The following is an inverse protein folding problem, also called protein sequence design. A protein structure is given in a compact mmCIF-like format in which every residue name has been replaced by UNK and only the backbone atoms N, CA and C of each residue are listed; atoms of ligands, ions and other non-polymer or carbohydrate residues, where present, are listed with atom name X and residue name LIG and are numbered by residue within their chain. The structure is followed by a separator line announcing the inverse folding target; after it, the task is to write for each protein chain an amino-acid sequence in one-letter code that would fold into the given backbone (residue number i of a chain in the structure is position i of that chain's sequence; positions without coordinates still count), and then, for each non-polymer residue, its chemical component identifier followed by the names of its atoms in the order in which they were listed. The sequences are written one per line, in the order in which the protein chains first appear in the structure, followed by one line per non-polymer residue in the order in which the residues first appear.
data_IF_500354216323
#
_entry.id   IF_500354216323
#
_cell.length_a   1.000
_cell.length_b   1.000
_cell.length_c   1.000
_cell.angle_alpha   90.00
_cell.angle_beta   90.00
_cell.angle_gamma   90.00
#
_symmetry.space_group_name_H-M   'P 1'
#
loop_
_entity.id
_entity.type
_entity.pdbx_description
1 polymer ?
#
# COMPACT_ATOMS: atom_id res chain seq x y z
N UNK A 1 20.33 -17.53 -9.88
CA UNK A 1 20.01 -16.99 -8.46
C UNK A 1 19.15 -15.53 -8.37
N UNK A 2 17.64 -15.14 -7.81
CA UNK A 2 17.00 -14.47 -8.52
C UNK A 2 17.77 -13.09 -8.27
N UNK A 3 17.93 -12.38 -9.78
CA UNK A 3 18.70 -10.92 -9.06
C UNK A 3 17.65 -9.77 -9.57
N UNK A 4 18.74 -8.55 -8.13
CA UNK A 4 18.10 -7.88 -7.87
C UNK A 4 17.45 -6.89 -9.24
N UNK A 5 16.58 -6.43 -9.72
CA UNK A 5 15.63 -5.22 -10.84
C UNK A 5 16.61 -4.22 -10.28
N UNK A 6 16.77 -3.60 -9.33
CA UNK A 6 17.37 -2.26 -9.13
C UNK A 6 18.05 -2.58 -7.78
N UNK A 7 19.74 -1.89 -7.58
CA UNK A 7 20.48 -1.86 -6.18
C UNK A 7 19.42 -1.95 -5.22
N UNK A 8 19.73 -2.39 -4.24
CA UNK A 8 19.04 -2.35 -2.99
C UNK A 8 17.64 -2.77 -2.85
N UNK A 9 17.23 -3.53 -3.86
CA UNK A 9 15.87 -4.19 -3.95
C UNK A 9 15.43 -4.83 -2.65
N UNK A 10 16.49 -5.90 -2.11
CA UNK A 10 16.28 -6.63 -1.31
C UNK A 10 15.94 -6.18 -0.10
N UNK A 11 16.81 -5.34 0.11
CA UNK A 11 16.99 -3.90 1.44
C UNK A 11 15.71 -3.31 1.76
N UNK A 12 15.32 -2.69 0.84
CA UNK A 12 13.88 -1.42 0.54
C UNK A 12 13.26 -2.83 0.90
N UNK A 13 12.57 -4.05 0.32
CA UNK A 13 11.50 -4.94 0.29
C UNK A 13 11.46 -5.50 2.31
N UNK A 14 13.04 -5.78 2.62
CA UNK A 14 13.23 -6.54 4.21
C UNK A 14 12.87 -4.83 4.98
N UNK A 15 12.86 -3.57 4.79
CA UNK A 15 13.03 -2.67 5.50
C UNK A 15 11.05 -2.57 5.76
N UNK A 16 10.54 -2.33 4.62
CA UNK A 16 9.11 -2.47 4.11
C UNK A 16 8.36 -2.92 5.04
N UNK A 17 8.64 -4.48 4.90
CA UNK A 17 8.20 -5.67 5.05
C UNK A 17 8.07 -5.90 6.92
N UNK A 18 9.40 -5.46 7.22
CA UNK A 18 9.79 -5.62 8.41
C UNK A 18 8.79 -4.23 9.00
N UNK A 19 8.77 -3.12 8.58
CA UNK A 19 7.99 -1.92 9.14
C UNK A 19 6.06 -3.14 9.36
N UNK A 20 5.80 -3.32 8.28
CA UNK A 20 4.16 -3.77 8.62
C UNK A 20 4.26 -5.19 9.14
N UNK A 21 4.79 -5.63 9.21
CA UNK A 21 4.71 -6.98 10.00
C UNK A 21 4.22 -7.16 11.25
N UNK A 22 4.05 -6.23 12.33
CA UNK A 22 3.30 -6.04 13.55
C UNK A 22 1.78 -5.64 13.06
N UNK A 23 1.98 -4.74 12.20
CA UNK A 23 0.14 -4.26 11.55
C UNK A 23 -0.43 -5.40 10.86
N UNK A 24 0.21 -6.48 10.29
CA UNK A 24 -0.37 -7.07 9.47
C UNK A 24 -0.51 -8.43 10.59
N UNK A 25 0.37 -8.48 11.45
CA UNK A 25 -0.67 -9.24 12.81
C UNK A 25 -1.47 -9.31 13.44
N UNK A 26 -1.66 -7.45 14.15
CA UNK A 26 -2.88 -7.40 14.68
C UNK A 26 -4.31 -7.07 13.54
N UNK A 27 -3.83 -6.58 12.33
CA UNK A 27 -5.35 -6.23 11.36
C UNK A 27 -5.49 -7.50 10.65
N UNK A 28 -4.87 -8.01 10.20
CA UNK A 28 -5.16 -9.58 9.11
C UNK A 28 -4.82 -11.03 10.09
N UNK A 29 -4.30 -10.46 11.27
CA UNK A 29 -4.32 -11.81 12.23
C UNK A 29 -2.99 -12.50 11.87
N UNK A 30 -2.75 -13.63 12.73
CA UNK A 30 -1.90 -14.64 12.86
C UNK A 30 -1.97 -15.73 11.85
N UNK A 31 -3.38 -15.96 11.52
CA UNK A 31 -3.12 -17.09 10.50
C UNK A 31 -3.31 -16.34 9.04
N UNK A 32 -2.99 -14.85 8.72
CA UNK A 32 -3.42 -14.71 7.74
C UNK A 32 -2.40 -15.29 6.35
N UNK A 33 -2.34 -15.54 5.27
CA UNK A 33 -1.01 -16.26 4.61
C UNK A 33 -0.48 -14.34 4.26
N UNK A 34 -0.66 -13.58 4.45
CA UNK A 34 0.43 -12.53 4.15
C UNK A 34 1.09 -12.69 5.54
N UNK A 35 1.04 -12.82 6.54
CA UNK A 35 1.86 -12.35 7.96
C UNK A 35 2.70 -13.57 8.19
N UNK A 36 2.37 -15.14 7.42
CA UNK A 36 2.82 -16.23 7.39
C UNK A 36 4.33 -15.69 5.93
N UNK A 37 4.16 -15.30 5.29
CA UNK A 37 4.87 -14.90 4.31
C UNK A 37 5.92 -14.13 4.17
N UNK A 38 5.25 -12.61 4.87
CA UNK A 38 6.27 -11.57 5.83
C UNK A 38 6.82 -12.62 6.77
N UNK A 39 6.71 -12.99 7.55
CA UNK A 39 7.90 -13.73 8.79
C UNK A 39 8.13 -14.81 7.84
N UNK A 40 8.39 -15.70 7.30
CA UNK A 40 9.25 -16.31 6.22
C UNK A 40 9.98 -15.80 5.73
N UNK A 41 9.72 -14.28 5.00
CA UNK A 41 10.51 -13.64 4.07
C UNK A 41 11.57 -12.93 4.92
N UNK A 42 11.07 -12.14 5.80
CA UNK A 42 12.14 -11.51 7.13
C UNK A 42 13.00 -12.89 7.83
N UNK A 43 13.01 -13.57 7.78
CA UNK A 43 14.01 -14.90 8.84
C UNK A 43 14.89 -15.53 7.00
N UNK A 44 14.39 -15.74 6.18
CA UNK A 44 15.11 -16.29 4.60
C UNK A 44 16.31 -15.18 4.32
N UNK A 45 15.30 -13.82 4.06
CA UNK A 45 15.91 -12.84 3.65
C UNK A 45 16.18 -13.13 2.22
N UNK A 46 15.14 -13.70 1.62
CA UNK A 46 15.76 -14.44 0.17
C UNK A 46 14.71 -13.56 -0.41
N UNK A 47 15.17 -12.46 -1.93
CA UNK A 47 14.77 -11.84 -2.95
C UNK A 47 13.48 -12.56 -3.64
N UNK A 48 13.23 -14.05 -4.13
CA UNK A 48 12.15 -14.36 -3.76
C UNK A 48 10.53 -14.13 -2.80
N UNK A 49 10.74 -14.88 -1.50
CA UNK A 49 9.93 -14.75 -0.70
C UNK A 49 9.47 -13.05 -0.40
N UNK A 50 10.70 -11.87 -0.50
CA UNK A 50 10.12 -10.76 -0.17
C UNK A 50 9.50 -9.85 -1.59
N UNK A 51 9.65 -10.56 -2.49
CA UNK A 51 8.99 -10.15 -3.86
C UNK A 51 7.39 -10.80 -3.21
N UNK A 52 7.36 -12.52 -3.00
CA UNK A 52 6.40 -13.01 -3.29
C UNK A 52 5.68 -12.37 -2.14
N UNK A 53 5.65 -11.70 -0.43
CA UNK A 53 5.37 -11.09 0.21
C UNK A 53 4.57 -9.90 -0.40
N UNK A 54 5.30 -8.94 -1.10
CA UNK A 54 5.40 -7.33 -1.99
C UNK A 54 3.67 -8.41 -2.35
N UNK A 55 3.76 -9.10 -4.05
CA UNK A 55 2.80 -9.23 -4.67
C UNK A 55 1.24 -9.93 -3.70
N UNK A 56 1.28 -10.59 -2.72
CA UNK A 56 0.54 -10.97 -1.68
C UNK A 56 -0.18 -9.83 -0.99
N UNK A 57 0.21 -8.77 -0.43
CA UNK A 57 0.25 -7.02 0.23
C UNK A 57 -0.68 -6.71 -1.65
N UNK A 58 0.09 -6.48 -2.59
CA UNK A 58 -0.41 -5.53 -3.50
C UNK A 58 -1.93 -6.08 -4.03
N UNK A 59 -1.99 -7.61 -3.68
CA UNK A 59 -3.09 -8.67 -4.22
C UNK A 59 -4.67 -8.38 -2.93
N UNK A 60 -4.43 -7.88 -1.63
CA UNK A 60 -4.72 -7.36 -1.19
C UNK A 60 -6.22 -6.56 -1.55
N UNK A 61 -7.16 -6.11 -0.83
CA UNK A 61 -8.19 -5.09 -1.22
C UNK A 61 -7.70 -3.74 -0.72
N UNK A 62 -7.78 -3.18 -1.79
CA UNK A 62 -7.60 -1.08 -1.31
C UNK A 62 -7.66 -0.27 0.06
N UNK A 63 -8.83 -1.40 0.78
CA UNK A 63 -8.87 -0.61 1.89
C UNK A 63 -8.18 -0.96 2.73
N UNK A 64 -7.79 -2.73 2.52
CA UNK A 64 -6.84 -2.90 3.77
C UNK A 64 -5.38 -2.80 3.35
N UNK A 65 -5.41 -2.65 2.13
CA UNK A 65 -3.49 -2.51 1.75
C UNK A 65 -3.43 -0.53 2.37
N UNK A 66 -4.72 0.37 1.96
CA UNK A 66 -4.72 1.43 2.61
C UNK A 66 -4.40 1.46 4.25
N UNK A 67 -5.66 1.23 4.78
CA UNK A 67 -5.15 0.54 6.12
C UNK A 67 -3.47 0.49 6.49
N UNK A 68 -3.04 -0.66 6.21
CA UNK A 68 -1.62 -1.03 6.42
C UNK A 68 -0.63 -0.01 6.21
N UNK A 69 -0.57 0.33 4.65
CA UNK A 69 0.07 1.57 4.44
C UNK A 69 -0.15 2.84 5.64
N UNK A 70 -1.15 3.25 6.07
CA UNK A 70 -1.37 4.47 6.72
C UNK A 70 -0.87 4.12 8.15
N UNK A 71 -0.64 2.59 8.32
CA UNK A 71 -0.24 2.57 9.94
C UNK A 71 1.31 2.69 10.23
N UNK A 72 1.57 2.27 8.94
CA UNK A 72 3.19 2.77 8.45
C UNK A 72 3.75 4.10 9.06
N UNK A 73 2.83 4.80 8.22
CA UNK A 73 3.23 6.09 8.03
C UNK A 73 3.17 6.94 9.41
N UNK A 74 1.90 6.42 10.16
CA UNK A 74 1.74 7.17 11.62
C UNK A 74 2.91 6.60 12.18
N UNK A 75 3.15 5.40 12.22
CA UNK A 75 4.44 4.68 13.40
C UNK A 75 5.70 5.75 13.08
N UNK A 76 6.36 5.81 12.41
CA UNK A 76 7.36 7.18 11.77
C UNK A 76 6.77 8.25 12.23
N UNK A 77 6.10 9.18 12.41
CA UNK A 77 5.67 10.08 13.19
C UNK A 77 5.65 10.02 14.35
N UNK A 78 5.54 9.04 15.10
CA UNK A 78 5.24 9.03 16.11
C UNK A 78 6.50 8.91 17.30
N UNK A 79 7.47 8.06 16.39
CA UNK A 79 9.11 7.95 16.27
C UNK A 79 10.04 9.31 16.74
N UNK A 80 9.04 10.52 16.04
CA UNK A 80 10.30 11.55 15.96
C UNK A 80 9.65 12.28 17.21
N UNK A 81 10.80 12.28 18.43
CA UNK A 81 10.53 12.72 19.51
C UNK A 81 11.03 14.14 19.24
N UNK A 82 9.80 15.20 20.12
CA UNK A 82 10.01 16.67 20.03
C UNK A 82 11.58 16.97 20.36
N UNK A 83 11.98 17.38 19.65
CA UNK A 83 13.14 18.53 19.87
C UNK A 83 13.13 19.68 19.39
N UNK A 84 12.74 20.90 19.69
CA UNK A 84 12.95 22.43 19.47
C UNK A 84 11.44 22.84 19.11
N UNK A 85 11.13 23.32 19.55
CA UNK A 85 10.22 24.69 19.78
C UNK A 85 10.91 25.29 18.43
N UNK A 86 11.23 25.69 17.06
CA UNK A 86 11.16 26.99 16.73
C UNK A 86 10.12 27.21 15.66
N UNK A 87 8.84 27.46 15.35
CA UNK A 87 7.56 28.32 14.65
C UNK A 87 8.68 29.52 13.76
N UNK A 88 8.55 29.33 12.24
CA UNK A 88 7.50 30.05 11.43
C UNK A 88 6.34 29.30 10.69
N UNK A 89 5.92 29.61 10.37
CA UNK A 89 4.46 29.14 10.24
C UNK A 89 3.96 28.58 8.72
N UNK A 90 2.94 27.75 8.97
CA UNK A 90 1.87 27.57 8.24
C UNK A 90 2.07 27.82 6.56
N UNK A 91 2.16 26.20 5.72
CA UNK A 91 1.81 26.20 5.04
C UNK A 91 0.58 25.07 4.88
N UNK A 92 -0.40 24.99 5.11
CA UNK A 92 -1.65 24.58 5.00
C UNK A 92 -1.84 23.94 3.25
N UNK A 93 -1.20 23.00 3.29
CA UNK A 93 -1.57 22.68 1.31
C UNK A 93 -2.84 21.93 1.52
N UNK A 94 -3.98 22.86 0.77
CA UNK A 94 -5.29 22.24 1.22
C UNK A 94 -4.85 21.50 -0.21
N UNK A 95 -4.96 20.01 0.10
CA UNK A 95 -5.44 19.40 -1.11
C UNK A 95 -7.08 19.65 -1.34
N UNK A 96 -7.35 20.01 -2.42
CA UNK A 96 -8.67 20.64 -2.60
C UNK A 96 -9.16 19.32 -3.40
N UNK A 97 -10.44 19.02 -2.95
CA UNK A 97 -11.64 18.30 -3.44
C UNK A 97 -11.59 19.07 -5.43
N UNK A 98 -11.27 17.87 -5.90
CA UNK A 98 -12.44 18.26 -7.12
C UNK A 98 -12.29 16.90 -7.70
N UNK A 99 -13.04 15.90 -7.98
CA UNK A 99 -13.82 15.36 -8.66
C UNK A 99 -15.31 15.89 -9.13
N UNK A 100 -15.07 15.35 -10.40
CA UNK A 100 -16.57 15.56 -10.81
C UNK A 100 -16.17 14.02 -11.46
N UNK A 101 -16.89 13.55 -10.76
CA UNK A 101 -17.58 11.91 -11.48
C UNK A 101 -18.49 12.61 -12.29
N UNK A 102 -17.57 12.91 -13.86
CA UNK A 102 -18.86 12.25 -14.93
C UNK A 102 -19.75 10.91 -14.98
N UNK A 103 -21.02 10.59 -14.63
CA UNK A 103 -22.14 10.26 -14.72
C UNK A 103 -21.92 9.77 -16.31
N UNK A 104 -22.12 9.31 -17.22
CA UNK A 104 -22.67 9.15 -18.47
C UNK A 104 -23.28 7.94 -18.02
N UNK A 105 -24.54 7.96 -17.70
CA UNK A 105 -25.87 7.30 -18.18
C UNK A 105 -25.63 7.53 -19.61
N UNK A 106 -25.67 6.44 -20.60
CA UNK A 106 -26.39 6.09 -22.31
C UNK A 106 -26.97 5.34 -22.01
N UNK A 107 -28.32 5.18 -21.73
CA UNK A 107 -29.34 4.16 -21.64
C UNK A 107 -29.28 3.54 -23.52
N UNK A 108 -29.84 2.40 -23.39
CA UNK A 108 -30.19 1.33 -25.13
C UNK A 108 -31.40 1.97 -25.67
N UNK A 109 -31.33 1.51 -26.59
CA UNK A 109 -32.83 1.86 -27.65
C UNK A 109 -32.94 2.91 -28.33
N UNK A 110 -33.18 2.77 -29.67
CA UNK A 110 -33.77 1.65 -30.71
C UNK A 110 -33.79 2.53 -31.76
N UNK A 111 -33.48 0.96 -32.69
CA UNK A 111 -34.48 0.92 -33.65
C UNK A 111 -34.91 1.84 -34.83
N UNK A 112 -34.09 2.20 -36.13
CA UNK A 112 -34.68 2.25 -37.61
C UNK A 112 -34.06 1.01 -38.42
N UNK A 113 -34.91 0.40 -39.12
CA UNK A 113 -35.62 0.78 -40.10
C UNK A 113 -34.12 0.41 -41.46
N UNK A 114 -34.25 -0.63 -42.50
CA UNK A 114 -35.64 -0.77 -43.56
C UNK A 114 -34.68 -1.29 -44.58
N UNK A 115 -35.20 -2.09 -45.28
CA UNK A 115 -35.07 -2.43 -46.75
C UNK A 115 -34.02 -2.35 -47.34
N UNK A 116 -33.61 -3.46 -47.88
CA UNK A 116 -34.34 -4.18 -49.35
C UNK A 116 -32.86 -3.96 -50.70
#
# INVERSE_FOLDING_TARGET
MDEERYEGESRGLACFLAEISARVGERLGRHSMLYHAVQKALAHRDLKSLRHARDLFNALPRPERLELSAAVLATTQELAPAKTACRPPATVIVLARDRPRECRNAPAEAQREGGR
#
